data_IF_124783577348
#
_entry.id   IF_124783577348
#
_cell.length_a   1.000
_cell.length_b   1.000
_cell.length_c   1.000
_cell.angle_alpha   90.00
_cell.angle_beta   90.00
_cell.angle_gamma   90.00
#
_symmetry.space_group_name_H-M   'P 1'
#
loop_
_entity.id
_entity.type
_entity.pdbx_description
1 polymer ?
#
# COMPACT_ATOMS: atom_id res chain seq x y z
N UNK A 1 12.02 47.33 -1.09
CA UNK A 1 13.05 46.53 -0.21
C UNK A 1 12.42 45.67 0.78
N UNK A 2 12.62 44.90 0.82
CA UNK A 2 12.13 43.96 2.45
C UNK A 2 12.17 43.04 2.08
N UNK A 3 13.51 41.71 2.65
CA UNK A 3 13.82 40.71 3.40
C UNK A 3 12.99 39.25 2.21
N UNK A 4 14.16 38.68 1.73
CA UNK A 4 14.09 37.09 0.95
C UNK A 4 13.37 36.24 1.98
N UNK A 5 12.82 35.72 2.36
CA UNK A 5 12.99 34.48 3.43
C UNK A 5 13.83 33.39 2.15
N UNK A 6 14.47 32.91 2.59
CA UNK A 6 15.45 31.76 2.47
C UNK A 6 14.63 30.87 3.06
N UNK A 7 14.12 29.75 2.18
CA UNK A 7 13.70 28.70 2.23
C UNK A 7 14.90 27.50 3.08
N UNK A 8 14.66 27.46 4.12
CA UNK A 8 15.37 26.53 5.21
C UNK A 8 15.46 25.42 4.87
N UNK A 9 16.42 24.38 4.29
CA UNK A 9 16.44 23.08 3.94
C UNK A 9 16.09 22.12 5.37
N UNK A 10 14.89 21.61 5.04
CA UNK A 10 14.62 20.49 5.64
C UNK A 10 15.87 19.43 5.65
N UNK A 11 16.54 19.17 6.71
CA UNK A 11 17.47 18.11 7.17
C UNK A 11 16.97 17.01 6.38
N UNK A 12 17.47 16.41 5.79
CA UNK A 12 16.48 14.82 5.20
C UNK A 12 17.63 13.83 6.09
N UNK A 13 17.55 14.03 7.17
CA UNK A 13 18.38 13.00 8.18
C UNK A 13 16.98 11.82 8.57
N UNK A 14 16.75 11.50 7.96
CA UNK A 14 15.72 10.21 7.72
C UNK A 14 16.63 9.02 8.24
N UNK A 15 16.88 9.00 9.54
CA UNK A 15 17.72 7.89 10.05
C UNK A 15 16.54 6.33 9.43
N UNK A 16 16.98 6.02 8.37
CA UNK A 16 15.96 4.45 7.67
C UNK A 16 16.50 3.93 9.15
N UNK A 17 15.96 3.54 10.13
CA UNK A 17 16.33 2.59 10.86
C UNK A 17 16.45 1.12 10.45
N UNK A 18 16.93 0.45 10.30
CA UNK A 18 17.35 -0.58 9.20
C UNK A 18 16.13 -1.42 10.48
N UNK A 19 15.54 -1.89 9.41
CA UNK A 19 14.78 -2.75 9.23
C UNK A 19 15.42 -4.13 10.22
N UNK A 20 14.83 -4.99 11.25
CA UNK A 20 15.35 -5.79 11.51
C UNK A 20 15.40 -7.37 10.95
N UNK A 21 16.11 -7.54 10.01
CA UNK A 21 16.09 -8.62 9.45
C UNK A 21 16.77 -9.96 10.08
N UNK A 22 15.87 -10.76 9.98
CA UNK A 22 16.28 -12.09 10.96
C UNK A 22 16.24 -13.09 9.81
N UNK A 23 17.80 -13.83 10.01
CA UNK A 23 18.22 -14.75 9.26
C UNK A 23 17.32 -16.40 10.29
N UNK A 24 16.89 -16.84 9.75
CA UNK A 24 16.07 -18.34 9.97
C UNK A 24 16.45 -19.24 8.81
N UNK A 25 17.22 -20.67 9.31
CA UNK A 25 17.39 -21.43 8.37
C UNK A 25 17.80 -21.10 6.84
N UNK A 26 18.55 -20.55 6.83
CA UNK A 26 19.43 -20.16 5.77
C UNK A 26 18.52 -19.42 4.84
N UNK A 27 17.66 -18.20 5.47
CA UNK A 27 16.66 -17.78 4.66
C UNK A 27 16.62 -16.48 5.37
N UNK A 28 16.59 -15.20 4.93
CA UNK A 28 16.44 -13.53 5.61
C UNK A 28 14.88 -13.58 5.54
N UNK A 29 14.35 -13.26 6.90
CA UNK A 29 13.08 -12.63 7.07
C UNK A 29 12.92 -11.69 7.53
N UNK A 30 12.03 -10.02 7.03
CA UNK A 30 11.65 -9.31 6.71
C UNK A 30 10.30 -9.08 7.82
N UNK A 31 9.69 -8.18 8.87
CA UNK A 31 8.99 -7.45 9.70
C UNK A 31 8.12 -6.83 8.38
N UNK A 32 6.80 -7.76 8.57
CA UNK A 32 6.10 -7.38 7.46
C UNK A 32 4.09 -7.44 7.81
N UNK A 33 3.56 -6.96 7.19
CA UNK A 33 1.94 -6.80 8.52
C UNK A 33 0.76 -7.88 7.17
N UNK A 34 0.62 -8.32 7.88
CA UNK A 34 -0.55 -9.29 6.94
C UNK A 34 -1.60 -8.53 7.57
N UNK A 35 -2.70 -8.14 6.12
CA UNK A 35 -4.42 -7.29 6.67
C UNK A 35 -4.74 -8.42 6.44
N UNK A 36 -6.10 -8.79 6.74
CA UNK A 36 -7.11 -9.91 6.61
C UNK A 36 -8.21 -8.78 6.82
N UNK A 37 -8.89 -8.56 5.58
CA UNK A 37 -10.46 -8.06 5.76
C UNK A 37 -11.32 -8.52 5.04
N UNK A 38 -12.80 -8.15 5.35
CA UNK A 38 -14.01 -8.53 4.96
C UNK A 38 -15.21 -7.78 4.65
N UNK A 39 -15.20 -7.76 3.29
CA UNK A 39 -16.30 -7.30 2.85
C UNK A 39 -17.33 -8.09 1.70
N UNK A 40 -18.37 -7.94 2.92
CA UNK A 40 -19.69 -7.93 2.23
C UNK A 40 -20.53 -8.61 0.91
N UNK A 41 -20.90 -9.36 0.65
CA UNK A 41 -20.78 -9.64 -0.94
C UNK A 41 -21.73 -8.57 -1.37
N UNK A 42 -22.93 -7.94 -0.74
CA UNK A 42 -23.58 -7.01 -1.06
C UNK A 42 -23.74 -5.55 -1.18
N UNK A 43 -22.16 -5.22 -0.48
CA UNK A 43 -21.39 -3.99 -0.62
C UNK A 43 -20.29 -3.69 -2.48
N UNK A 44 -20.90 -4.43 -3.75
CA UNK A 44 -20.16 -3.74 -4.44
C UNK A 44 -19.41 -2.31 -4.79
N UNK A 45 -19.94 -1.97 -4.28
CA UNK A 45 -18.88 -0.26 -4.30
C UNK A 45 -18.34 0.12 -3.27
N UNK A 46 -18.08 -0.52 -2.01
CA UNK A 46 -16.79 -0.60 -1.14
C UNK A 46 -15.75 -1.91 -1.67
N UNK A 47 -16.39 -2.74 -2.10
CA UNK A 47 -15.84 -3.40 -3.07
C UNK A 47 -14.87 -3.24 -4.30
N UNK A 48 -15.33 -2.71 -5.60
CA UNK A 48 -14.32 -1.55 -5.99
C UNK A 48 -13.46 -0.59 -5.50
N UNK A 49 -14.15 -0.16 -4.68
CA UNK A 49 -13.16 1.08 -4.02
C UNK A 49 -11.51 0.64 -3.39
N UNK A 50 -11.98 -0.95 -2.83
CA UNK A 50 -10.98 -1.14 -1.88
C UNK A 50 -10.24 -1.95 -2.74
N UNK A 51 -10.57 -2.81 -4.23
CA UNK A 51 -10.11 -3.28 -5.17
C UNK A 51 -8.86 -2.48 -5.84
N UNK A 52 -9.40 -0.76 -5.76
CA UNK A 52 -8.63 0.34 -6.90
C UNK A 52 -7.51 0.33 -6.41
N UNK A 53 -7.75 0.53 -4.85
CA UNK A 53 -6.56 1.17 -3.89
C UNK A 53 -5.82 -0.01 -3.97
N UNK A 54 -5.73 -1.00 -3.13
CA UNK A 54 -5.26 -2.16 -3.03
C UNK A 54 -4.25 -2.62 -4.52
N UNK A 55 -5.09 -2.77 -5.57
CA UNK A 55 -4.81 -3.36 -6.31
C UNK A 55 -4.13 -2.47 -7.72
N UNK A 56 -5.02 -1.62 -7.86
CA UNK A 56 -4.87 -0.55 -8.86
C UNK A 56 -6.04 -0.35 -9.75
N UNK A 57 -6.11 0.12 -10.77
CA UNK A 57 -6.85 0.00 -11.89
C UNK A 57 -6.61 0.87 -13.06
N UNK A 58 -7.02 0.49 -14.34
CA UNK A 58 -7.01 1.20 -15.04
C UNK A 58 -7.86 2.23 -16.12
N UNK A 59 -7.73 3.06 -16.43
CA UNK A 59 -8.78 4.35 -17.07
C UNK A 59 -8.70 4.61 -18.15
N UNK A 60 -9.66 4.16 -19.23
CA UNK A 60 -9.95 4.56 -20.83
C UNK A 60 -10.56 5.77 -20.66
N UNK A 61 -9.88 6.78 -21.21
CA UNK A 61 -11.01 8.00 -21.92
C UNK A 61 -10.54 8.89 -23.22
N UNK A 62 -11.18 9.34 -23.61
CA UNK A 62 -11.17 10.21 -25.01
C UNK A 62 -10.55 11.35 -24.62
N UNK A 63 -9.88 11.39 -25.23
CA UNK A 63 -8.99 13.05 -25.17
C UNK A 63 -8.41 13.39 -26.50
N UNK A 64 -9.05 14.78 -26.56
CA UNK A 64 -9.20 15.23 -27.72
C UNK A 64 -9.42 14.10 -29.15
N UNK A 65 -10.81 13.39 -29.20
CA UNK A 65 -10.89 12.41 -30.45
C UNK A 65 -9.86 11.08 -30.09
N UNK A 66 -9.09 11.02 -29.16
CA UNK A 66 -8.44 9.96 -28.96
C UNK A 66 -7.94 9.49 -27.86
N UNK A 67 -8.61 7.89 -27.76
CA UNK A 67 -8.69 6.88 -26.79
C UNK A 67 -7.27 6.69 -26.09
N UNK A 68 -7.53 7.20 -24.92
CA UNK A 68 -6.03 6.98 -23.79
C UNK A 68 -6.67 6.31 -22.44
N UNK A 69 -5.46 5.84 -22.03
CA UNK A 69 -5.54 4.53 -21.13
C UNK A 69 -4.14 5.21 -19.80
N UNK A 70 -4.77 5.56 -18.91
CA UNK A 70 -4.42 5.57 -17.83
C UNK A 70 -3.84 4.64 -16.60
N UNK A 71 -2.83 4.32 -16.16
CA UNK A 71 -2.89 3.32 -15.13
C UNK A 71 -2.37 4.21 -13.89
N UNK A 72 -3.26 3.78 -12.76
CA UNK A 72 -3.45 3.92 -11.22
C UNK A 72 -3.28 2.60 -10.45
N UNK A 73 -1.74 2.82 -10.70
CA UNK A 73 -0.78 1.82 -9.58
C UNK A 73 -1.50 1.46 -8.10
N UNK A 74 -1.58 0.38 -8.00
CA UNK A 74 -2.74 0.29 -6.32
C UNK A 74 -1.34 0.17 -5.15
N UNK A 75 -2.08 0.32 -3.97
CA UNK A 75 -0.82 0.12 -2.74
C UNK A 75 0.38 -1.09 -2.99
N UNK A 76 -0.45 -2.37 -3.68
CA UNK A 76 0.49 -3.76 -3.64
C UNK A 76 1.51 -3.75 -4.89
N UNK A 77 1.11 -2.78 -5.69
CA UNK A 77 1.88 -2.22 -7.07
C UNK A 77 3.26 -0.89 -6.63
N UNK A 78 2.87 -0.54 -5.84
CA UNK A 78 3.81 0.77 -5.28
C UNK A 78 4.60 0.31 -4.47
N UNK A 79 4.32 -1.07 -3.23
CA UNK A 79 5.02 -1.30 -2.39
C UNK A 79 5.86 -2.59 -2.67
N UNK A 80 5.69 -3.31 -3.58
CA UNK A 80 6.17 -4.89 -3.22
C UNK A 80 4.90 -5.49 -2.59
N UNK A 81 3.85 -5.20 -2.71
CA UNK A 81 2.84 -6.10 -2.03
C UNK A 81 2.54 -7.13 -2.34
N UNK A 82 1.97 -8.10 -1.43
CA UNK A 82 1.51 -9.91 -2.18
C UNK A 82 0.27 -9.65 -1.86
N UNK A 83 -0.25 -10.60 -2.61
CA UNK A 83 -1.88 -10.95 -2.67
C UNK A 83 -1.65 -12.46 -2.04
N UNK A 84 -2.57 -12.55 -1.03
CA UNK A 84 -1.73 -14.56 -0.92
C UNK A 84 -4.01 -14.71 -0.80
N UNK A 85 -4.76 -14.02 -1.21
CA UNK A 85 -5.85 -14.73 -1.04
C UNK A 85 -7.01 -13.89 -1.00
N UNK A 86 -8.49 -13.96 -1.16
CA UNK A 86 -9.44 -13.24 -1.66
C UNK A 86 -9.85 -11.93 -0.81
N UNK A 87 -9.36 -12.14 -0.05
CA UNK A 87 -9.29 -10.75 1.19
C UNK A 87 -8.15 -10.78 1.84
N UNK A 88 -6.95 -11.33 1.88
CA UNK A 88 -5.35 -10.98 2.43
C UNK A 88 -4.34 -10.46 1.58
N UNK A 89 -3.88 -9.75 2.46
CA UNK A 89 -2.79 -9.06 1.69
C UNK A 89 -1.94 -9.29 2.54
N UNK A 90 -0.21 -8.66 2.23
CA UNK A 90 0.62 -8.84 2.74
C UNK A 90 1.56 -7.84 2.55
N UNK A 91 1.88 -6.87 3.29
CA UNK A 91 2.28 -5.46 3.02
C UNK A 91 3.95 -4.85 3.63
N UNK A 92 4.65 -3.86 3.00
CA UNK A 92 5.31 -3.30 4.38
C UNK A 92 4.41 -2.61 5.25
N UNK A 93 4.80 -2.22 6.70
CA UNK A 93 4.37 -1.25 7.99
C UNK A 93 3.73 -0.34 7.25
N UNK A 94 4.70 0.51 6.45
CA UNK A 94 4.10 1.64 5.83
C UNK A 94 2.60 1.39 4.97
N UNK A 95 2.81 0.88 4.00
CA UNK A 95 1.82 0.48 3.42
C UNK A 95 0.40 -0.37 3.83
N UNK A 96 0.82 -0.88 4.86
CA UNK A 96 -0.26 -1.58 5.74
C UNK A 96 -0.61 -0.45 6.47
N UNK A 97 -0.61 0.58 7.05
CA UNK A 97 -0.70 1.86 7.19
C UNK A 97 -1.68 2.39 6.27
N UNK A 98 -1.68 2.95 5.60
CA UNK A 98 -2.12 3.53 4.68
C UNK A 98 -3.39 2.63 4.24
N UNK A 99 -3.04 1.18 4.12
CA UNK A 99 -4.55 0.63 3.33
C UNK A 99 -4.77 0.33 4.70
N UNK A 100 -4.93 0.54 6.15
CA UNK A 100 -5.73 -0.12 7.20
C UNK A 100 -6.40 1.26 7.13
N UNK A 101 -5.76 2.33 7.09
CA UNK A 101 -6.30 3.30 7.40
C UNK A 101 -7.38 3.55 6.27
N UNK A 102 -7.11 3.57 4.95
CA UNK A 102 -8.19 3.21 3.88
C UNK A 102 -9.73 2.22 4.40
N UNK A 103 -9.03 1.21 4.81
CA UNK A 103 -9.88 0.59 4.93
C UNK A 103 -11.52 0.40 6.20
N UNK A 104 -10.48 1.39 7.33
CA UNK A 104 -11.01 1.87 8.22
C UNK A 104 -12.23 3.07 7.75
N UNK A 105 -11.74 3.47 6.96
CA UNK A 105 -12.48 5.02 6.28
C UNK A 105 -13.59 4.60 5.64
N UNK A 106 -13.88 2.95 5.03
CA UNK A 106 -14.56 2.61 4.58
C UNK A 106 -15.77 2.09 5.36
N UNK A 107 -15.35 1.45 6.90
CA UNK A 107 -15.88 0.71 7.68
C UNK A 107 -15.99 -0.67 7.26
N UNK A 108 -14.69 -1.50 6.38
CA UNK A 108 -14.44 -2.67 6.46
C UNK A 108 -13.79 -3.39 7.45
N UNK A 109 -14.61 -4.14 7.96
CA UNK A 109 -13.57 -5.08 9.10
C UNK A 109 -12.24 -5.23 8.65
N UNK A 110 -11.44 -5.35 9.96
CA UNK A 110 -9.77 -5.73 8.81
C UNK A 110 -9.17 -5.99 10.27
N UNK A 111 -8.45 -6.84 10.61
CA UNK A 111 -7.49 -7.89 11.30
C UNK A 111 -5.80 -6.90 11.05
N UNK A 112 -5.25 -6.48 11.44
CA UNK A 112 -3.83 -6.25 11.60
C UNK A 112 -2.71 -7.28 12.05
N UNK A 113 -2.05 -7.77 11.77
CA UNK A 113 -1.03 -9.11 12.19
C UNK A 113 0.42 -8.42 11.49
N UNK A 114 1.25 -8.07 12.54
CA UNK A 114 2.60 -8.25 12.72
C UNK A 114 3.29 -9.61 11.70
N UNK A 115 4.32 -9.94 10.60
CA UNK A 115 4.71 -11.35 10.63
C UNK A 115 6.14 -11.35 10.15
N UNK A 116 7.00 -12.20 9.91
CA UNK A 116 7.92 -12.40 9.82
C UNK A 116 7.98 -13.36 8.28
N UNK A 117 8.20 -12.41 6.79
CA UNK A 117 8.13 -12.92 5.95
C UNK A 117 9.58 -13.01 5.14
N UNK A 118 9.45 -14.16 4.84
CA UNK A 118 10.94 -14.57 3.66
C UNK A 118 10.77 -13.16 2.96
N UNK A 119 12.23 -12.71 2.14
CA UNK A 119 11.89 -12.41 0.79
C UNK A 119 11.70 -12.49 -0.33
N UNK A 120 10.51 -12.19 -0.95
CA UNK A 120 9.82 -13.12 -2.04
C UNK A 120 10.88 -12.63 -3.43
N UNK A 121 11.83 -13.29 -3.75
CA UNK A 121 12.64 -13.38 -4.53
C UNK A 121 11.61 -14.13 -5.87
#
# INVERSE_FOLDING_TARGET
MGLKMDATEADPSGVETPVPVIEWRGRSYEPRVLLHFDIRASDGTVRRRVDRILYGFKESRVVHGSPRTYRYPGVLERTDGRHCGQSVVILSEQAADEAYLFLREMKVPCQRVEILSPDWV
#
